data_IF_284784959806
#
_entry.id   IF_284784959806
#
_cell.length_a   1.000
_cell.length_b   1.000
_cell.length_c   1.000
_cell.angle_alpha   90.00
_cell.angle_beta   90.00
_cell.angle_gamma   90.00
#
_symmetry.space_group_name_H-M   'P 1'
#
loop_
_entity.id
_entity.type
_entity.pdbx_description
1 polymer ?
#
# COMPACT_ATOMS: atom_id res chain seq x y z
N UNK A 1 4.55 10.00 -3.30
CA UNK A 1 3.52 8.86 -3.27
C UNK A 1 1.94 9.49 -3.12
N UNK A 2 1.08 9.52 -4.22
CA UNK A 2 -0.29 10.24 -4.06
C UNK A 2 -1.36 9.93 -3.43
N UNK A 3 -2.13 9.90 -3.06
CA UNK A 3 -2.84 9.51 -1.98
C UNK A 3 -4.12 8.14 -2.94
N UNK A 4 -4.11 8.17 -4.02
CA UNK A 4 -4.50 6.86 -4.56
C UNK A 4 -3.31 5.89 -4.35
N UNK A 5 -2.74 6.00 -4.75
CA UNK A 5 -1.37 5.35 -4.68
C UNK A 5 -1.22 4.49 -3.26
N UNK A 6 -1.44 5.25 -2.19
CA UNK A 6 -1.18 5.09 -0.77
C UNK A 6 -2.57 4.01 -0.23
N UNK A 7 -3.94 4.56 -0.87
CA UNK A 7 -4.93 3.42 -1.17
C UNK A 7 -5.03 2.45 -1.41
N UNK A 8 -4.16 2.16 -2.90
CA UNK A 8 -3.82 0.71 -3.55
C UNK A 8 -3.08 -0.18 -2.82
N UNK A 9 -1.96 0.57 -2.02
CA UNK A 9 -0.64 -0.04 -1.61
C UNK A 9 -1.37 -0.92 -0.45
N UNK A 10 -2.41 0.16 0.83
CA UNK A 10 -2.92 -0.25 1.81
C UNK A 10 -4.11 -2.04 1.23
N UNK A 11 -4.65 -1.22 0.25
CA UNK A 11 -5.43 -2.10 -0.39
C UNK A 11 -4.47 -3.77 -0.46
N UNK A 12 -3.82 -3.70 -1.43
CA UNK A 12 -2.72 -4.37 -2.01
C UNK A 12 -2.09 -5.55 -0.39
N UNK A 13 -2.07 -4.79 0.37
CA UNK A 13 -1.18 -5.09 1.93
C UNK A 13 -2.15 -5.81 2.54
N UNK A 14 -3.52 -5.21 2.68
CA UNK A 14 -4.49 -6.30 3.06
C UNK A 14 -5.17 -7.58 2.32
N UNK A 15 -5.13 -7.17 1.09
CA UNK A 15 -5.63 -8.39 0.24
C UNK A 15 -4.46 -9.40 0.45
N UNK A 16 -3.55 -9.60 0.66
CA UNK A 16 -2.51 -10.03 0.69
C UNK A 16 -1.64 -10.46 2.59
N UNK A 17 -3.03 -10.50 3.65
CA UNK A 17 -2.74 -10.19 4.72
C UNK A 17 -1.03 -9.53 4.98
N UNK A 18 -0.41 -8.76 4.61
CA UNK A 18 0.72 -8.47 5.04
C UNK A 18 0.85 -7.11 5.61
N UNK A 19 1.78 -7.67 6.38
CA UNK A 19 2.07 -6.18 7.45
C UNK A 19 2.91 -4.85 6.45
N UNK A 20 3.42 -5.21 6.00
CA UNK A 20 4.10 -3.76 5.29
C UNK A 20 4.39 -3.99 3.25
N UNK A 21 3.60 -3.32 3.52
CA UNK A 21 3.43 -2.66 1.53
C UNK A 21 5.22 -2.35 1.04
N UNK A 22 5.68 -2.97 0.39
CA UNK A 22 7.02 -2.81 -0.30
C UNK A 22 7.22 -1.85 -1.62
N UNK A 23 7.64 -0.81 -1.47
CA UNK A 23 7.68 0.42 -2.38
C UNK A 23 9.25 0.03 -3.02
N UNK A 24 9.43 -0.28 -4.88
CA UNK A 24 11.03 -0.37 -5.06
C UNK A 24 11.03 1.35 -5.44
N UNK A 25 11.71 1.97 -4.32
CA UNK A 25 12.44 3.25 -5.22
C UNK A 25 13.73 3.20 -6.25
N UNK A 26 13.38 3.48 -7.13
CA UNK A 26 14.50 3.38 -8.07
C UNK A 26 15.25 4.44 -7.55
N UNK A 27 15.12 5.78 -7.27
CA UNK A 27 16.22 6.61 -6.93
C UNK A 27 17.11 6.03 -5.60
N UNK A 28 16.61 5.45 -4.37
CA UNK A 28 17.35 5.10 -3.58
C UNK A 28 17.72 3.96 -3.79
N UNK A 29 17.63 3.24 -4.68
CA UNK A 29 18.08 1.54 -5.85
C UNK A 29 17.90 0.48 -4.70
N UNK A 30 16.87 0.40 -3.79
CA UNK A 30 16.62 -0.02 -3.05
C UNK A 30 14.74 -0.43 -2.63
N UNK A 31 14.78 -1.34 -1.94
CA UNK A 31 13.14 -1.41 -1.69
C UNK A 31 12.68 -0.63 -0.58
N UNK A 32 11.58 -0.38 -0.26
CA UNK A 32 11.57 0.59 1.38
C UNK A 32 10.46 -0.28 1.43
N UNK A 33 10.52 -0.71 2.83
CA UNK A 33 9.31 -1.40 3.59
C UNK A 33 8.34 -0.72 4.41
N UNK A 34 6.89 -0.20 4.17
CA UNK A 34 6.56 0.65 4.75
C UNK A 34 5.40 -0.42 5.25
N UNK A 35 5.50 -0.01 6.86
CA UNK A 35 3.97 -0.58 7.87
C UNK A 35 2.53 -0.27 7.34
N UNK A 36 2.10 -0.98 7.13
CA UNK A 36 0.50 -0.76 6.59
C UNK A 36 -0.38 0.26 7.80
N UNK A 37 0.31 0.20 9.06
CA UNK A 37 -0.27 0.28 9.96
C UNK A 37 0.00 2.18 9.65
N UNK A 38 0.83 2.60 9.51
CA UNK A 38 1.74 3.58 9.16
C UNK A 38 0.79 4.47 8.22
N UNK A 39 0.80 3.67 6.90
CA UNK A 39 -0.20 4.32 5.61
C UNK A 39 -1.28 4.50 6.21
N UNK A 40 -1.84 3.37 7.23
CA UNK A 40 -3.40 3.80 7.80
C UNK A 40 -3.47 5.06 7.86
N UNK A 41 -2.38 5.58 8.83
CA UNK A 41 -2.66 6.79 9.26
C UNK A 41 -2.66 8.00 8.76
N UNK A 42 -2.02 8.24 7.50
CA UNK A 42 -2.13 9.66 6.13
C UNK A 42 -3.54 9.41 5.21
N UNK A 43 -4.37 8.26 6.10
CA UNK A 43 -5.67 8.02 5.16
C UNK A 43 -6.70 8.49 5.85
N UNK A 44 -7.48 9.57 5.46
CA UNK A 44 -8.94 9.85 6.03
C UNK A 44 -9.19 8.90 6.98
N UNK A 45 -10.20 8.97 8.39
CA UNK A 45 -11.27 8.00 8.46
C UNK A 45 -12.13 7.40 7.27
N UNK A 46 -12.42 6.41 7.50
CA UNK A 46 -13.79 6.36 6.66
C UNK A 46 -13.03 5.98 5.14
N UNK A 47 -11.84 5.88 4.82
CA UNK A 47 -11.21 5.71 3.65
C UNK A 47 -11.64 3.72 3.04
N UNK A 48 -12.37 4.11 2.03
CA UNK A 48 -12.95 2.98 1.63
C UNK A 48 -11.86 1.87 1.12
N UNK A 49 -10.88 0.79 1.52
CA UNK A 49 -10.06 0.04 1.04
C UNK A 49 -10.44 -0.98 -0.19
N UNK A 50 -10.68 -0.34 -1.55
CA UNK A 50 -11.09 -1.96 -2.68
C UNK A 50 -10.12 -2.40 -2.75
N UNK A 51 -9.72 -3.92 -2.29
CA UNK A 51 -8.51 -5.02 -2.50
C UNK A 51 -8.59 -4.65 -4.20
N UNK A 52 -7.34 -4.15 -4.35
CA UNK A 52 -6.75 -4.07 -6.19
C UNK A 52 -7.37 -5.22 -6.75
N UNK A 53 -7.37 -5.21 -8.29
CA UNK A 53 -7.86 -6.36 -8.84
C UNK A 53 -6.84 -7.53 -9.34
N UNK A 54 -6.92 -8.02 -8.56
CA UNK A 54 -5.97 -9.68 -8.57
C UNK A 54 -5.44 -9.41 -10.03
N UNK A 55 -4.13 -9.82 -9.76
CA UNK A 55 -3.69 -9.69 -11.50
C UNK A 55 -4.32 -11.36 -11.81
N UNK A 56 -4.61 -11.59 -12.92
CA UNK A 56 -5.03 -12.40 -13.39
C UNK A 56 -3.70 -13.17 -14.15
N UNK A 57 -3.67 -14.53 -13.54
CA UNK A 57 -2.67 -15.22 -13.96
C UNK A 57 -2.33 -15.61 -15.43
#
# INVERSE_FOLDING_TARGET
MSRDALVAAVSAAQATQAMHHVENCPKCRHALKIQVSDMKRFLPPGTVLTPPPTPTP
#
